data_IF_800933290484
#
_entry.id   IF_800933290484
#
_cell.length_a   1.000
_cell.length_b   1.000
_cell.length_c   1.000
_cell.angle_alpha   90.00
_cell.angle_beta   90.00
_cell.angle_gamma   90.00
#
_symmetry.space_group_name_H-M   'P 1'
#
loop_
_entity.id
_entity.type
_entity.pdbx_description
1 polymer ?
#
# COMPACT_ATOMS: atom_id res chain seq x y z
N UNK A 1 16.02 -6.50 -22.97
CA UNK A 1 14.13 -6.41 -23.15
C UNK A 1 14.07 -7.12 -21.56
N UNK A 2 13.37 -6.59 -20.87
CA UNK A 2 11.89 -6.89 -20.19
C UNK A 2 11.19 -5.66 -19.78
N UNK A 3 10.58 -5.07 -20.40
CA UNK A 3 9.32 -4.50 -20.48
C UNK A 3 8.38 -5.11 -19.09
N UNK A 4 8.26 -4.16 -17.78
CA UNK A 4 7.15 -4.94 -16.81
C UNK A 4 6.16 -4.00 -17.42
N UNK A 5 5.23 -5.14 -17.45
CA UNK A 5 3.52 -4.71 -17.67
C UNK A 5 3.38 -4.51 -17.11
N UNK A 6 2.38 -3.18 -17.13
CA UNK A 6 1.00 -2.58 -16.87
C UNK A 6 0.62 -3.12 -15.36
N UNK A 7 0.17 -2.16 -14.41
CA UNK A 7 -1.32 -1.96 -13.87
C UNK A 7 -2.06 -0.52 -14.15
N UNK A 8 -2.88 -0.85 -15.31
CA UNK A 8 -3.41 0.53 -15.64
C UNK A 8 -4.73 0.21 -14.63
N UNK A 9 -5.52 1.06 -13.80
CA UNK A 9 -7.04 1.00 -12.87
C UNK A 9 -6.79 2.19 -11.82
N UNK A 10 -7.98 2.97 -12.29
CA UNK A 10 -8.47 3.73 -13.02
C UNK A 10 -8.58 5.20 -13.06
N UNK A 11 -8.67 5.50 -14.36
CA UNK A 11 -9.07 7.00 -14.09
C UNK A 11 -10.72 7.74 -14.07
N UNK A 12 -10.95 8.50 -13.21
CA UNK A 12 -12.10 9.16 -13.41
C UNK A 12 -11.97 9.66 -12.26
N UNK A 13 -12.84 11.06 -12.84
CA UNK A 13 -13.60 12.00 -11.79
C UNK A 13 -14.98 11.30 -11.92
N UNK A 14 -15.16 10.94 -10.71
CA UNK A 14 -17.07 10.35 -10.80
C UNK A 14 -17.23 10.66 -9.69
N UNK A 15 -17.87 11.70 -9.27
CA UNK A 15 -18.96 12.31 -8.62
C UNK A 15 -19.85 11.25 -9.33
N UNK A 16 -20.50 10.80 -7.90
CA UNK A 16 -22.00 10.46 -7.84
C UNK A 16 -21.81 8.28 -8.45
N UNK A 17 -22.89 8.05 -7.58
CA UNK A 17 -23.14 6.24 -7.31
C UNK A 17 -23.51 6.05 -6.18
N UNK A 18 -24.99 5.94 -5.66
CA UNK A 18 -25.10 5.18 -4.69
C UNK A 18 -25.06 5.13 -3.27
N UNK A 19 -25.72 5.88 -2.06
CA UNK A 19 -26.00 5.51 -1.17
C UNK A 19 -25.13 6.17 -0.05
N UNK A 20 -25.04 7.64 0.22
CA UNK A 20 -25.21 7.90 1.90
C UNK A 20 -24.02 7.90 2.87
N UNK A 21 -23.77 7.00 2.59
CA UNK A 21 -21.72 6.81 3.51
C UNK A 21 -20.96 5.93 2.91
N UNK A 22 -21.12 5.94 1.30
CA UNK A 22 -20.14 5.32 0.33
C UNK A 22 -19.51 6.34 -0.57
N UNK A 23 -20.17 7.58 -0.25
CA UNK A 23 -19.55 8.15 -1.78
C UNK A 23 -18.20 8.82 -1.10
N UNK A 24 -17.82 9.11 -0.12
CA UNK A 24 -16.12 9.29 0.45
C UNK A 24 -15.33 8.35 0.33
N UNK A 25 -15.98 7.19 0.55
CA UNK A 25 -15.35 5.81 1.10
C UNK A 25 -14.63 4.56 -0.45
N UNK A 26 -16.12 4.67 -1.68
CA UNK A 26 -15.83 3.55 -2.40
C UNK A 26 -14.71 3.94 -3.53
N UNK A 27 -13.70 4.93 -4.07
CA UNK A 27 -13.23 5.74 -5.06
C UNK A 27 -11.89 5.85 -4.66
N UNK A 28 -11.67 5.73 -3.27
CA UNK A 28 -9.92 5.92 -2.85
C UNK A 28 -9.56 4.63 -3.04
N UNK A 29 -8.94 4.20 -4.24
CA UNK A 29 -8.56 2.95 -4.94
C UNK A 29 -7.03 3.13 -3.96
N UNK A 30 -6.74 1.86 -2.74
CA UNK A 30 -6.15 1.79 -1.72
C UNK A 30 -4.83 2.13 -2.41
N UNK A 31 -3.97 2.86 -1.68
CA UNK A 31 -2.24 3.24 -1.99
C UNK A 31 -1.91 1.94 -2.30
N UNK A 32 -1.07 1.64 -3.39
CA UNK A 32 -0.39 -0.15 -3.64
C UNK A 32 0.59 -0.02 -3.76
N UNK A 33 1.77 -0.03 -2.87
CA UNK A 33 3.12 -0.05 -3.47
C UNK A 33 3.11 -1.47 -4.60
N UNK A 34 4.04 -0.83 -5.64
CA UNK A 34 4.35 -1.95 -6.68
C UNK A 34 5.24 -2.83 -5.84
N UNK A 35 5.31 -3.76 -6.18
CA UNK A 35 6.48 -5.08 -5.10
C UNK A 35 6.84 -5.72 -6.07
N UNK A 36 7.93 -6.10 -5.41
CA UNK A 36 8.54 -6.79 -6.59
C UNK A 36 8.61 -8.64 -5.88
N UNK A 37 8.22 -9.46 -6.95
CA UNK A 37 8.22 -10.85 -6.34
C UNK A 37 9.21 -11.37 -5.62
N UNK A 38 9.48 -11.88 -4.88
CA UNK A 38 10.53 -12.28 -3.92
C UNK A 38 10.46 -13.77 -3.69
N UNK A 39 11.53 -14.86 -4.44
CA UNK A 39 11.68 -15.96 -4.29
C UNK A 39 12.04 -16.43 -2.88
N UNK A 40 10.79 -17.33 -2.53
CA UNK A 40 10.62 -17.63 -1.09
C UNK A 40 12.14 -18.46 -0.32
N UNK A 41 12.27 -18.53 1.06
CA UNK A 41 13.21 -18.41 1.70
C UNK A 41 13.58 -20.23 1.55
N UNK A 42 15.04 -20.04 2.26
CA UNK A 42 15.99 -21.51 2.26
C UNK A 42 15.80 -22.01 4.06
N UNK A 43 16.07 -23.12 3.62
CA UNK A 43 16.15 -23.78 4.85
C UNK A 43 17.82 -23.77 4.99
N UNK A 44 18.86 -23.55 6.07
CA UNK A 44 19.85 -24.36 6.13
C UNK A 44 20.49 -25.38 6.54
N UNK A 45 20.86 -26.12 5.55
CA UNK A 45 21.39 -27.40 5.33
C UNK A 45 22.12 -27.70 6.85
N UNK A 46 22.54 -28.92 6.93
CA UNK A 46 23.34 -29.69 8.16
C UNK A 46 24.25 -30.46 8.42
N UNK A 47 25.28 -30.38 8.68
CA UNK A 47 26.25 -31.66 8.54
C UNK A 47 26.91 -32.17 9.96
N UNK A 48 27.17 -32.98 10.08
CA UNK A 48 28.00 -33.97 11.34
C UNK A 48 29.44 -33.60 10.58
N UNK A 49 30.63 -32.88 11.35
CA UNK A 49 32.01 -32.73 10.62
C UNK A 49 32.93 -33.79 11.78
N UNK A 50 33.55 -34.52 10.62
CA UNK A 50 34.75 -36.01 11.68
C UNK A 50 35.29 -35.02 12.71
N UNK A 51 36.03 -35.52 13.59
CA UNK A 51 36.97 -35.06 13.90
C UNK A 51 38.19 -35.27 13.92
N UNK A 52 38.93 -34.32 13.73
CA UNK A 52 40.47 -33.80 13.30
C UNK A 52 40.02 -33.36 11.42
N UNK A 53 38.62 -33.08 11.33
CA UNK A 53 38.99 -32.32 9.76
C UNK A 53 39.59 -30.95 9.44
N UNK A 54 39.86 -31.11 8.76
CA UNK A 54 40.76 -29.58 7.89
C UNK A 54 39.72 -28.23 7.97
N UNK A 55 39.97 -27.67 8.51
CA UNK A 55 39.39 -26.06 8.15
C UNK A 55 39.91 -25.47 7.32
N UNK A 56 39.28 -24.81 6.90
CA UNK A 56 39.61 -23.55 5.16
C UNK A 56 38.56 -22.29 5.46
N UNK A 57 39.50 -21.46 5.13
CA UNK A 57 38.61 -20.14 4.29
C UNK A 57 38.29 -20.35 2.75
N UNK A 58 37.10 -19.68 2.57
CA UNK A 58 36.91 -19.38 1.48
C UNK A 58 36.88 -17.42 0.94
N UNK A 59 37.65 -17.34 0.15
CA UNK A 59 37.31 -15.75 -0.77
C UNK A 59 36.86 -15.87 -2.03
N UNK A 60 35.59 -14.64 -2.23
CA UNK A 60 34.85 -14.54 -3.21
C UNK A 60 35.51 -13.55 -3.28
N UNK A 61 34.87 -13.53 -5.15
CA UNK A 61 35.41 -12.14 -5.97
C UNK A 61 34.24 -10.73 -5.65
N UNK A 62 34.68 -9.62 -5.60
CA UNK A 62 34.11 -8.82 -5.45
C UNK A 62 32.63 -8.54 -5.75
N UNK A 63 32.16 -9.58 -6.18
CA UNK A 63 30.45 -9.31 -6.44
C UNK A 63 29.67 -10.79 -5.80
N UNK A 64 30.39 -11.50 -4.87
CA UNK A 64 30.12 -12.32 -4.28
C UNK A 64 29.31 -13.44 -4.86
N UNK A 65 29.72 -13.77 -6.36
CA UNK A 65 29.39 -14.30 -7.38
C UNK A 65 29.82 -16.04 -7.40
N UNK A 66 31.20 -15.75 -7.10
CA UNK A 66 32.54 -17.14 -7.35
C UNK A 66 33.26 -17.37 -6.17
N UNK A 67 33.77 -18.48 -6.17
CA UNK A 67 34.89 -18.44 -5.02
C UNK A 67 36.38 -18.40 -5.60
N UNK A 68 36.81 -17.37 -5.64
CA UNK A 68 38.25 -17.05 -5.96
C UNK A 68 39.31 -17.87 -5.55
N UNK A 69 39.59 -18.37 -4.22
CA UNK A 69 40.35 -18.71 -3.62
C UNK A 69 39.85 -19.88 -1.93
N UNK A 70 40.40 -20.77 -1.93
CA UNK A 70 40.16 -21.82 -0.87
C UNK A 70 41.48 -22.17 0.13
N UNK A 71 42.11 -21.33 1.31
CA UNK A 71 42.63 -21.76 1.92
C UNK A 71 42.79 -22.54 2.93
N UNK A 72 43.90 -23.33 4.00
CA UNK A 72 44.01 -23.89 5.47
C UNK A 72 43.75 -22.55 5.84
N UNK A 73 42.91 -22.43 6.65
CA UNK A 73 42.78 -22.17 8.04
C UNK A 73 43.93 -22.51 9.01
N UNK A 74 44.21 -21.32 9.20
CA UNK A 74 45.26 -21.39 10.66
C UNK A 74 45.16 -20.55 11.73
N UNK A 75 45.43 -20.58 12.56
CA UNK A 75 45.51 -20.03 13.80
C UNK A 75 46.76 -20.15 14.68
N UNK A 76 47.33 -18.95 15.04
CA UNK A 76 48.66 -18.74 15.73
C UNK A 76 49.45 -19.34 14.62
N UNK A 77 49.49 -19.45 13.18
CA UNK A 77 50.18 -20.08 12.87
C UNK A 77 50.33 -21.22 12.62
N UNK A 78 49.46 -21.88 12.83
CA UNK A 78 49.46 -23.41 12.94
C UNK A 78 47.96 -23.72 12.01
N UNK A 79 47.86 -24.92 11.34
CA UNK A 79 46.67 -25.72 10.62
C UNK A 79 45.99 -26.07 12.05
N UNK A 80 44.61 -25.18 11.70
CA UNK A 80 43.24 -25.62 12.40
C UNK A 80 42.58 -26.65 12.25
N UNK A 81 41.95 -27.49 13.02
CA UNK A 81 41.39 -28.62 12.74
C UNK A 81 40.20 -28.20 13.20
N UNK A 82 38.77 -28.76 13.03
CA UNK A 82 37.37 -28.85 13.39
C UNK A 82 37.23 -29.92 14.78
N UNK A 83 36.53 -29.77 15.26
CA UNK A 83 35.90 -31.01 16.67
C UNK A 83 34.92 -31.10 16.22
N UNK A 84 34.70 -32.71 16.40
CA UNK A 84 33.14 -33.38 15.96
C UNK A 84 32.45 -32.95 16.68
N UNK A 85 31.10 -32.49 15.45
CA UNK A 85 29.77 -31.49 16.13
C UNK A 85 29.30 -31.71 14.36
N UNK A 86 28.12 -31.46 14.82
CA UNK A 86 26.85 -31.09 14.26
C UNK A 86 27.03 -28.89 13.74
N UNK A 87 27.00 -29.24 12.84
CA UNK A 87 26.81 -27.81 11.76
C UNK A 87 25.98 -27.37 11.72
N UNK A 88 25.56 -26.31 11.43
CA UNK A 88 24.76 -25.63 10.62
C UNK A 88 25.50 -25.31 9.13
N UNK A 89 24.68 -25.50 7.87
CA UNK A 89 25.84 -25.24 6.71
C UNK A 89 24.91 -24.24 5.75
N UNK A 90 25.46 -23.03 5.96
CA UNK A 90 24.78 -21.62 5.13
C UNK A 90 24.78 -22.65 3.52
N UNK A 91 25.99 -22.77 2.83
CA UNK A 91 25.94 -23.12 1.69
C UNK A 91 26.72 -24.17 1.03
N UNK A 92 26.77 -25.10 -0.12
CA UNK A 92 27.91 -25.49 -0.53
C UNK A 92 28.44 -24.59 -1.54
N UNK A 93 29.71 -24.63 -1.54
CA UNK A 93 30.26 -24.56 -3.50
C UNK A 93 31.42 -25.27 -3.65
N UNK A 94 31.72 -25.56 -5.16
CA UNK A 94 33.09 -26.51 -5.58
C UNK A 94 33.87 -25.37 -5.53
N UNK A 95 35.16 -25.73 -5.24
CA UNK A 95 36.59 -24.99 -5.98
C UNK A 95 37.25 -25.96 -6.22
N UNK A 96 37.88 -25.86 -7.49
CA UNK A 96 39.16 -26.96 -7.93
C UNK A 96 38.49 -28.51 -8.18
N UNK A 97 36.90 -28.46 -8.68
CA UNK A 97 36.58 -29.98 -8.31
C UNK A 97 36.43 -30.65 -7.30
N UNK A 98 36.85 -29.67 -5.64
CA UNK A 98 36.67 -30.36 -4.39
C UNK A 98 35.10 -29.38 -3.85
N UNK A 99 34.24 -30.24 -3.54
CA UNK A 99 33.03 -29.48 -2.80
C UNK A 99 33.69 -29.33 -1.68
N UNK A 100 33.13 -28.40 -1.36
CA UNK A 100 33.17 -27.52 0.44
C UNK A 100 31.89 -27.15 0.68
N UNK A 101 31.24 -27.08 2.63
CA UNK A 101 29.98 -26.53 3.05
C UNK A 101 30.50 -25.70 3.59
N UNK A 102 30.11 -24.31 3.83
CA UNK A 102 30.84 -23.33 4.42
C UNK A 102 29.49 -23.60 5.64
N UNK A 103 30.44 -22.82 6.89
CA UNK A 103 30.03 -23.17 8.14
C UNK A 103 28.69 -21.90 8.84
N UNK A 104 27.45 -21.77 9.04
CA UNK A 104 26.53 -20.50 9.25
C UNK A 104 27.52 -20.37 10.92
N UNK A 105 27.88 -18.74 10.39
CA UNK A 105 27.85 -18.06 11.43
C UNK A 105 29.56 -17.86 11.64
N UNK A 106 30.09 -18.57 10.91
CA UNK A 106 31.41 -18.88 10.84
C UNK A 106 32.13 -18.29 9.75
N UNK A 107 33.48 -17.85 9.52
CA UNK A 107 34.62 -17.64 8.31
C UNK A 107 34.78 -19.00 7.59
N UNK A 108 34.59 -20.46 8.29
CA UNK A 108 35.04 -21.58 8.27
C UNK A 108 34.57 -22.33 7.33
N UNK A 109 35.00 -23.16 6.29
CA UNK A 109 34.64 -24.25 5.56
C UNK A 109 35.02 -25.31 5.62
N UNK A 110 34.60 -26.41 5.22
CA UNK A 110 35.07 -27.65 5.23
C UNK A 110 34.86 -28.67 3.92
N UNK A 111 35.98 -29.30 3.91
CA UNK A 111 35.77 -30.30 2.73
C UNK A 111 34.45 -31.08 2.58
N UNK A 112 33.59 -31.53 1.59
CA UNK A 112 32.43 -32.53 1.87
C UNK A 112 32.97 -33.55 2.07
N UNK A 113 34.01 -34.51 1.72
CA UNK A 113 34.64 -35.69 2.34
C UNK A 113 34.89 -35.93 4.09
N UNK A 114 34.74 -34.80 4.36
CA UNK A 114 35.07 -34.56 5.79
C UNK A 114 33.83 -34.23 6.78
N UNK A 115 33.21 -34.60 6.01
CA UNK A 115 31.80 -34.25 6.91
C UNK A 115 30.70 -34.78 6.10
N UNK A 116 29.58 -35.37 7.26
CA UNK A 116 28.27 -36.00 6.66
C UNK A 116 27.14 -35.14 6.40
N UNK A 117 26.91 -34.85 5.43
CA UNK A 117 25.58 -34.19 5.36
C UNK A 117 24.54 -34.75 6.34
N UNK A 118 23.16 -34.19 6.85
CA UNK A 118 21.72 -34.74 7.47
C UNK A 118 20.75 -34.15 7.03
N UNK A 119 21.30 -32.61 6.44
CA UNK A 119 20.29 -32.04 5.54
C UNK A 119 21.01 -30.97 4.68
N UNK A 120 20.03 -31.28 3.48
CA UNK A 120 20.44 -30.68 2.18
C UNK A 120 20.67 -29.62 2.58
N UNK A 121 22.07 -28.74 2.36
CA UNK A 121 22.56 -27.52 1.71
C UNK A 121 21.87 -26.96 0.38
N UNK A 122 21.97 -25.44 0.49
CA UNK A 122 21.94 -25.18 -0.40
C UNK A 122 22.94 -24.60 -1.14
N UNK A 123 23.10 -24.55 -2.76
CA UNK A 123 24.30 -23.90 -3.32
C UNK A 123 24.29 -22.91 -3.48
N UNK A 124 26.09 -22.80 -3.38
CA UNK A 124 26.11 -20.60 -2.82
C UNK A 124 25.78 -19.72 -3.72
N UNK A 125 25.65 -20.41 -5.24
CA UNK A 125 24.53 -19.38 -6.11
C UNK A 125 23.47 -19.43 -5.99
N UNK A 126 22.73 -20.07 -5.36
CA UNK A 126 21.37 -20.15 -4.48
C UNK A 126 21.31 -19.41 -3.09
N UNK A 127 22.10 -19.58 -2.26
CA UNK A 127 22.17 -18.47 -1.32
C UNK A 127 22.12 -17.32 -1.76
N UNK A 128 23.27 -16.54 -2.42
CA UNK A 128 23.44 -15.67 -2.80
C UNK A 128 22.15 -14.66 -3.68
N UNK A 129 21.50 -15.01 -4.15
CA UNK A 129 20.10 -14.85 -5.15
C UNK A 129 19.19 -15.10 -3.87
N UNK A 130 18.99 -15.59 -2.73
CA UNK A 130 18.48 -15.34 -1.33
C UNK A 130 18.94 -14.54 -0.41
N UNK A 131 20.01 -13.85 -0.58
CA UNK A 131 20.51 -12.64 0.21
C UNK A 131 19.85 -11.37 -0.65
N UNK A 132 20.24 -11.50 -1.70
CA UNK A 132 19.33 -10.49 -2.54
C UNK A 132 17.39 -10.70 -1.91
N UNK A 133 16.75 -11.55 -2.52
CA UNK A 133 15.50 -11.37 -1.77
C UNK A 133 15.10 -10.95 -0.77
N UNK A 134 16.07 -11.51 0.49
CA UNK A 134 15.59 -10.66 1.47
C UNK A 134 15.82 -9.37 2.00
N UNK A 135 16.61 -8.78 0.82
CA UNK A 135 16.60 -7.20 0.61
C UNK A 135 15.61 -6.81 0.09
N UNK A 136 15.27 -7.21 -1.08
CA UNK A 136 13.87 -7.39 -1.87
C UNK A 136 12.84 -7.41 -0.74
N UNK A 137 12.80 -7.90 0.04
CA UNK A 137 11.19 -8.30 0.58
C UNK A 137 11.39 -7.26 2.01
N UNK A 138 12.41 -6.53 2.67
CA UNK A 138 12.41 -5.55 3.56
C UNK A 138 12.50 -4.50 2.39
N UNK A 139 12.67 -4.17 1.37
CA UNK A 139 12.70 -3.00 0.52
C UNK A 139 11.13 -2.81 0.51
N UNK A 140 10.21 -4.08 0.02
CA UNK A 140 9.00 -4.13 0.08
C UNK A 140 8.00 -3.61 0.71
N UNK A 141 8.51 -4.53 2.41
CA UNK A 141 8.01 -4.04 3.47
C UNK A 141 7.78 -2.88 3.61
N UNK A 142 9.11 -1.80 3.81
CA UNK A 142 9.04 -0.49 3.45
C UNK A 142 8.14 0.27 2.88
N UNK A 143 8.14 0.08 1.87
CA UNK A 143 7.45 0.34 0.42
C UNK A 143 5.39 0.30 0.66
N UNK A 144 5.50 -1.02 1.72
CA UNK A 144 4.37 -0.79 2.19
C UNK A 144 3.60 -0.42 3.10
N UNK A 145 4.31 -0.01 4.09
CA UNK A 145 4.66 0.81 5.33
C UNK A 145 4.34 2.26 5.04
N UNK A 146 4.94 2.40 4.12
CA UNK A 146 5.02 3.76 3.08
C UNK A 146 3.13 3.85 2.59
N UNK A 147 3.00 2.90 2.10
CA UNK A 147 1.67 3.17 1.17
C UNK A 147 0.59 3.31 2.11
N UNK A 148 0.83 2.57 3.44
CA UNK A 148 -0.31 2.66 4.19
C UNK A 148 -0.69 3.95 5.32
N UNK A 149 0.49 4.55 5.39
CA UNK A 149 0.76 5.76 6.00
C UNK A 149 0.17 6.99 4.61
N UNK A 150 0.22 6.60 3.48
CA UNK A 150 -0.24 7.63 3.05
C UNK A 150 -1.65 7.37 2.94
N UNK A 151 -2.01 6.15 2.84
CA UNK A 151 -3.71 5.74 2.94
C UNK A 151 -4.51 6.06 4.20
N UNK A 152 -3.89 6.30 5.38
CA UNK A 152 -4.37 7.03 6.75
C UNK A 152 -4.51 8.33 6.59
N UNK A 153 -3.66 8.68 6.13
CA UNK A 153 -3.65 10.37 5.80
C UNK A 153 -4.58 10.78 4.57
N UNK A 154 -5.02 9.80 3.83
CA UNK A 154 -6.31 10.24 2.89
C UNK A 154 -7.76 9.46 3.43
N UNK A 155 -7.64 8.55 4.16
CA UNK A 155 -8.61 8.55 4.90
C UNK A 155 -9.15 9.45 5.79
N UNK A 156 -8.06 9.91 6.87
CA UNK A 156 -8.32 11.18 7.57
C UNK A 156 -9.02 12.24 7.18
N UNK A 157 -8.64 12.63 5.86
CA UNK A 157 -9.30 13.60 5.37
C UNK A 157 -10.96 12.99 5.37
N UNK A 158 -11.09 12.04 3.95
CA UNK A 158 -11.81 11.53 3.61
C UNK A 158 -13.00 11.12 4.66
N UNK A 159 -12.59 10.81 6.31
CA UNK A 159 -13.63 10.58 7.10
C UNK A 159 -14.34 12.03 7.61
N UNK A 160 -13.53 13.08 7.20
CA UNK A 160 -14.15 14.36 7.77
C UNK A 160 -15.31 14.77 6.94
N UNK A 161 -15.12 14.21 5.53
CA UNK A 161 -15.89 14.93 4.48
C UNK A 161 -17.18 14.14 4.67
N UNK A 162 -17.83 13.94 5.10
CA UNK A 162 -19.15 12.97 5.78
C UNK A 162 -20.46 13.42 4.94
N UNK A 163 -21.46 12.18 4.53
CA UNK A 163 -22.41 12.61 4.20
C UNK A 163 -23.23 12.12 5.10
N UNK A 164 -24.59 12.86 5.05
CA UNK A 164 -25.64 12.75 5.64
C UNK A 164 -26.94 11.89 4.75
N UNK A 165 -27.56 11.34 5.43
CA UNK A 165 -28.98 10.34 4.67
C UNK A 165 -30.23 11.43 5.59
N UNK A 166 -31.12 11.38 4.68
CA UNK A 166 -32.01 12.75 5.03
C UNK A 166 -33.40 12.49 4.35
N UNK A 167 -34.33 13.10 4.65
CA UNK A 167 -36.18 12.68 3.87
C UNK A 167 -36.43 14.34 3.71
N UNK A 168 -37.34 14.53 2.48
CA UNK A 168 -37.88 15.97 2.86
C UNK A 168 -39.32 15.79 3.45
N UNK A 169 -39.10 16.89 4.28
CA UNK A 169 -40.40 17.19 5.31
C UNK A 169 -41.35 17.34 4.77
N UNK A 170 -42.11 18.18 3.90
CA UNK A 170 -43.21 18.55 2.94
C UNK A 170 -42.60 18.51 1.26
N UNK A 171 -43.60 19.07 0.77
CA UNK A 171 -43.20 19.25 -1.06
C UNK A 171 -42.28 19.81 -1.22
N UNK A 172 -40.56 20.15 -1.19
CA UNK A 172 -39.70 20.34 -1.05
C UNK A 172 -39.81 21.01 -2.06
N UNK A 173 -39.17 22.51 -2.65
CA UNK A 173 -38.52 23.60 -3.36
C UNK A 173 -36.97 22.98 -3.40
N UNK A 174 -36.73 22.69 -4.59
CA UNK A 174 -35.47 22.08 -5.27
C UNK A 174 -35.17 22.69 -6.37
N UNK A 175 -33.60 23.13 -6.46
CA UNK A 175 -33.31 22.97 -8.11
C UNK A 175 -32.17 22.19 -7.86
N UNK A 176 -32.09 21.45 -9.83
CA UNK A 176 -31.42 20.76 -10.22
C UNK A 176 -30.09 21.40 -10.34
N UNK A 177 -28.89 20.63 -10.11
CA UNK A 177 -27.78 21.23 -10.54
C UNK A 177 -26.86 20.17 -11.66
N UNK A 178 -26.93 20.74 -12.68
CA UNK A 178 -26.83 20.62 -14.36
C UNK A 178 -25.32 19.80 -13.88
N UNK A 179 -24.33 18.94 -14.98
CA UNK A 179 -23.31 18.58 -15.37
C UNK A 179 -22.16 19.61 -15.08
N UNK A 180 -22.44 21.05 -15.51
CA UNK A 180 -21.43 22.28 -15.37
C UNK A 180 -21.70 22.80 -14.06
N UNK A 181 -22.08 22.46 -12.92
CA UNK A 181 -22.74 22.80 -11.68
C UNK A 181 -23.33 23.94 -11.29
N UNK A 182 -23.81 24.55 -12.48
CA UNK A 182 -25.16 25.31 -12.13
C UNK A 182 -26.46 24.63 -11.79
N UNK A 183 -26.99 25.80 -11.29
CA UNK A 183 -28.37 25.22 -10.73
C UNK A 183 -29.51 25.55 -12.04
N UNK A 184 -30.73 24.92 -11.97
CA UNK A 184 -31.59 25.12 -13.09
C UNK A 184 -32.26 26.65 -12.16
N UNK A 185 -33.44 27.31 -13.30
CA UNK A 185 -34.27 28.58 -12.72
C UNK A 185 -35.02 27.92 -12.67
N UNK A 186 -35.64 26.88 -12.66
CA UNK A 186 -37.10 26.50 -12.47
C UNK A 186 -36.71 25.43 -10.94
N UNK A 187 -37.50 25.95 -9.93
CA UNK A 187 -37.47 25.27 -8.88
C UNK A 187 -38.69 24.26 -8.97
N UNK A 188 -38.43 23.23 -8.32
CA UNK A 188 -39.29 22.47 -9.12
C UNK A 188 -39.90 21.70 -7.19
N UNK A 189 -40.36 20.93 -7.16
CA UNK A 189 -41.02 20.41 -6.29
C UNK A 189 -40.85 18.90 -6.28
N UNK A 190 -40.35 18.30 -4.94
CA UNK A 190 -39.99 17.55 -4.39
C UNK A 190 -40.77 16.22 -3.63
N UNK A 191 -41.50 15.07 -3.99
CA UNK A 191 -42.53 14.37 -3.19
C UNK A 191 -42.10 14.66 -1.81
N UNK A 192 -42.95 14.07 -0.66
CA UNK A 192 -42.63 13.85 0.74
C UNK A 192 -42.30 12.58 0.91
N UNK A 193 -41.47 12.83 2.03
CA UNK A 193 -40.32 11.61 2.31
C UNK A 193 -39.46 11.24 1.50
N UNK A 194 -39.15 12.00 0.00
CA UNK A 194 -37.69 11.53 -0.58
C UNK A 194 -36.34 11.85 -0.12
N UNK A 195 -36.10 10.31 -0.25
CA UNK A 195 -34.67 9.90 0.52
C UNK A 195 -33.61 11.10 -0.22
N UNK A 196 -33.13 11.38 0.26
CA UNK A 196 -31.47 12.53 0.02
C UNK A 196 -30.04 11.90 0.63
N UNK A 197 -29.11 12.73 -0.10
CA UNK A 197 -27.52 11.96 1.09
C UNK A 197 -27.44 13.59 0.97
N UNK A 198 -27.18 14.46 1.96
CA UNK A 198 -26.65 15.01 2.17
C UNK A 198 -25.20 14.98 2.06
N UNK A 199 -24.88 16.58 1.31
CA UNK A 199 -23.21 16.99 1.35
C UNK A 199 -22.91 17.74 1.89
N UNK A 200 -23.01 19.17 1.64
CA UNK A 200 -22.59 20.48 2.17
C UNK A 200 -24.24 21.08 2.21
N UNK A 201 -23.48 22.21 3.10
CA UNK A 201 -24.46 23.38 3.05
C UNK A 201 -24.31 24.32 2.35
N UNK A 202 -25.01 25.06 1.68
CA UNK A 202 -24.89 26.54 1.23
C UNK A 202 -25.49 27.54 1.86
N UNK A 203 -25.17 28.66 2.57
CA UNK A 203 -25.52 29.46 3.39
C UNK A 203 -25.65 30.22 2.86
N UNK A 204 -27.58 30.66 2.84
CA UNK A 204 -28.01 31.86 2.15
C UNK A 204 -28.41 31.64 0.60
N UNK A 205 -28.55 30.75 0.24
CA UNK A 205 -28.71 30.14 -1.29
C UNK A 205 -30.17 30.43 -1.37
N UNK A 206 -31.02 29.99 -0.82
CA UNK A 206 -32.53 30.73 -1.12
C UNK A 206 -33.03 32.02 -0.47
N UNK A 207 -33.85 32.93 -1.68
CA UNK A 207 -33.83 33.97 -0.87
C UNK A 207 -35.34 34.32 -0.86
N UNK A 208 -35.96 34.76 -0.03
CA UNK A 208 -37.43 35.00 -0.52
C UNK A 208 -38.01 36.34 0.64
N UNK A 209 -38.42 37.22 -0.04
CA UNK A 209 -38.89 38.69 0.66
C UNK A 209 -37.61 39.27 1.06
N UNK A 210 -35.93 39.01 1.26
CA UNK A 210 -34.74 39.61 1.92
C UNK A 210 -34.60 38.84 2.78
N UNK A 211 -34.99 38.00 3.35
CA UNK A 211 -34.46 36.52 4.06
C UNK A 211 -34.10 35.69 3.32
N UNK A 212 -32.53 35.85 3.81
CA UNK A 212 -31.53 34.63 3.10
C UNK A 212 -31.61 32.89 3.87
N UNK A 213 -31.83 31.66 3.33
CA UNK A 213 -32.32 30.96 3.79
C UNK A 213 -31.53 29.46 3.37
N UNK A 214 -30.64 28.86 4.30
CA UNK A 214 -29.74 28.18 3.78
C UNK A 214 -30.18 26.88 3.29
N UNK A 215 -29.40 26.29 1.83
CA UNK A 215 -29.66 25.08 1.57
C UNK A 215 -28.32 23.82 1.79
N UNK A 216 -29.15 22.75 1.32
CA UNK A 216 -28.56 21.25 1.02
C UNK A 216 -27.94 21.13 -0.27
N UNK A 217 -26.73 21.08 -0.57
CA UNK A 217 -26.78 20.27 -1.60
C UNK A 217 -26.61 18.98 -1.55
N UNK A 218 -27.45 18.11 -2.59
CA UNK A 218 -27.59 16.45 -1.64
C UNK A 218 -28.18 15.83 -3.05
N UNK A 219 -27.62 14.83 -2.83
CA UNK A 219 -28.63 13.74 -4.24
C UNK A 219 -29.13 12.57 -3.62
N UNK A 220 -30.03 12.66 -4.68
CA UNK A 220 -31.29 11.47 -4.60
C UNK A 220 -31.22 10.42 -4.88
N UNK A 221 -31.74 8.92 -4.47
CA UNK A 221 -31.53 7.81 -4.52
C UNK A 221 -31.07 7.74 -6.39
N UNK A 222 -31.85 8.40 -7.52
CA UNK A 222 -31.57 8.06 -8.75
C UNK A 222 -30.06 9.23 -9.11
N UNK A 223 -29.51 9.23 -8.18
CA UNK A 223 -28.44 10.22 -8.62
C UNK A 223 -28.33 11.23 -9.18
N UNK A 224 -29.51 12.04 -8.94
CA UNK A 224 -29.81 13.52 -9.33
C UNK A 224 -29.07 14.57 -8.16
N UNK A 225 -28.43 15.78 -8.59
CA UNK A 225 -27.73 16.49 -8.18
C UNK A 225 -28.47 17.68 -7.40
N UNK A 226 -29.17 18.09 -6.56
CA UNK A 226 -29.92 18.67 -6.26
C UNK A 226 -29.80 20.23 -5.34
N UNK A 227 -30.33 21.36 -4.90
CA UNK A 227 -30.10 22.24 -3.86
C UNK A 227 -31.15 22.33 -3.34
N UNK A 228 -31.70 21.84 -1.80
CA UNK A 228 -32.60 21.69 -1.78
C UNK A 228 -32.76 22.96 -0.47
N UNK A 229 -33.86 23.36 0.20
CA UNK A 229 -33.96 23.89 1.39
C UNK A 229 -33.88 23.39 2.90
N UNK A 230 -32.88 23.56 3.87
CA UNK A 230 -32.42 23.21 4.38
C UNK A 230 -33.80 23.16 5.84
N UNK A 231 -34.68 23.75 5.64
CA UNK A 231 -35.54 23.40 6.67
C UNK A 231 -36.70 23.22 6.14
N UNK A 232 -37.01 22.13 4.79
CA UNK A 232 -37.93 21.29 4.15
C UNK A 232 -37.16 20.02 3.91
N UNK A 233 -35.97 19.90 5.30
CA UNK A 233 -35.57 18.54 5.22
C UNK A 233 -35.12 18.17 6.28
N UNK A 234 -35.46 17.15 6.71
CA UNK A 234 -34.78 16.23 7.70
C UNK A 234 -33.60 15.70 7.77
N UNK A 235 -32.27 15.60 8.50
CA UNK A 235 -31.50 14.81 9.10
C UNK A 235 -32.06 13.34 9.69
N UNK A 236 -31.15 12.26 9.14
CA UNK A 236 -31.33 11.20 9.89
C UNK A 236 -31.05 11.51 11.65
N UNK A 237 -29.74 11.59 11.58
CA UNK A 237 -29.04 11.97 12.40
C UNK A 237 -29.47 13.90 12.85
N UNK A 238 -30.07 13.98 14.34
CA UNK A 238 -30.34 15.22 14.57
C UNK A 238 -29.17 16.08 15.01
N UNK A 239 -27.76 15.31 15.42
CA UNK A 239 -26.84 16.19 15.68
C UNK A 239 -25.83 16.29 14.57
N UNK A 240 -26.27 15.75 13.41
CA UNK A 240 -25.44 15.76 12.13
C UNK A 240 -24.85 17.60 11.72
N UNK A 241 -23.43 17.58 12.01
CA UNK A 241 -22.60 18.94 11.61
C UNK A 241 -22.53 18.39 9.88
N UNK A 242 -23.22 19.02 9.37
CA UNK A 242 -23.30 19.27 7.60
C UNK A 242 -22.02 19.93 7.14
N UNK A 243 -20.86 20.23 6.77
CA UNK A 243 -19.64 20.86 6.56
C UNK A 243 -20.64 22.03 5.58
N UNK A 244 -20.11 23.17 5.13
CA UNK A 244 -20.30 24.22 4.83
C UNK A 244 -19.44 24.22 3.48
N UNK A 245 -20.04 24.35 2.13
CA UNK A 245 -19.70 24.57 1.16
C UNK A 245 -17.92 25.02 0.52
N UNK A 246 -17.58 25.90 1.55
CA UNK A 246 -16.18 26.08 2.09
C UNK A 246 -15.47 25.01 2.27
N UNK A 247 -15.74 24.60 3.44
CA UNK A 247 -15.26 23.28 4.50
C UNK A 247 -14.47 22.71 3.19
N UNK A 248 -15.87 22.06 3.07
CA UNK A 248 -15.94 20.77 1.36
C UNK A 248 -14.54 20.75 0.93
N UNK A 249 -15.00 22.32 0.16
CA UNK A 249 -14.18 22.64 -0.70
C UNK A 249 -12.68 22.55 -0.69
N UNK A 250 -12.31 23.44 0.31
CA UNK A 250 -11.13 23.16 1.19
C UNK A 250 -10.68 21.53 1.69
N UNK A 251 -11.51 20.82 1.94
CA UNK A 251 -10.98 19.25 2.15
C UNK A 251 -10.69 18.58 0.85
N UNK A 252 -11.80 18.97 -0.14
CA UNK A 252 -11.27 18.82 -1.18
C UNK A 252 -9.84 18.96 -1.85
N UNK A 253 -9.65 20.17 -1.91
CA UNK A 253 -8.46 20.55 -2.14
C UNK A 253 -7.26 19.64 -1.31
N UNK A 254 -7.65 19.76 -0.29
CA UNK A 254 -6.27 19.19 0.84
C UNK A 254 -6.27 17.59 0.32
N UNK A 255 -7.65 16.84 -0.28
CA UNK A 255 -7.45 15.62 -0.25
C UNK A 255 -6.54 15.16 -1.86
N UNK A 256 -6.82 16.03 -3.01
CA UNK A 256 -6.22 16.34 -4.21
C UNK A 256 -4.97 16.69 -4.47
N UNK A 257 -4.36 17.33 -3.04
CA UNK A 257 -3.16 17.69 -2.90
C UNK A 257 -2.06 16.55 -2.20
N UNK A 258 -2.83 15.76 -1.49
CA UNK A 258 -2.38 14.42 -0.76
C UNK A 258 -2.14 13.46 -1.75
N UNK A 259 -3.49 13.27 -2.67
CA UNK A 259 -3.11 12.41 -3.68
C UNK A 259 -1.76 12.65 -4.63
N UNK A 260 -1.51 13.97 -4.81
CA UNK A 260 -0.84 13.92 -5.49
C UNK A 260 0.65 13.79 -4.91
N UNK A 261 0.78 14.25 -3.73
CA UNK A 261 2.12 13.68 -2.83
C UNK A 261 2.60 12.41 -2.73
N UNK A 262 1.30 11.44 -2.46
CA UNK A 262 1.13 10.42 -2.29
C UNK A 262 1.44 9.42 -3.76
N UNK A 263 1.38 9.84 -4.62
CA UNK A 263 2.06 9.62 -6.08
C UNK A 263 3.58 9.45 -6.13
N UNK A 264 3.54 10.53 -5.75
CA UNK A 264 4.86 11.33 -6.27
C UNK A 264 5.54 10.73 -5.80
N UNK A 265 5.72 10.70 -4.20
CA UNK A 265 6.73 10.17 -2.96
C UNK A 265 6.45 8.08 -3.25
N UNK A 266 5.56 7.78 -3.77
CA UNK A 266 5.87 6.04 -4.03
C UNK A 266 6.43 6.09 -5.84
N UNK A 267 6.37 6.95 -6.56
CA UNK A 267 6.55 6.80 -7.84
C UNK A 267 5.51 6.52 -9.09
N UNK A 268 4.31 6.58 -8.53
CA UNK A 268 3.29 6.38 -9.29
C UNK A 268 3.37 7.66 -10.40
N UNK A 269 2.61 7.08 -12.07
CA UNK A 269 2.91 8.20 -12.80
C UNK A 269 1.67 8.62 -12.72
N UNK A 270 1.37 10.06 -12.53
CA UNK A 270 0.01 10.45 -12.85
C UNK A 270 -0.30 10.41 -14.55
N UNK A 271 -0.91 9.09 -15.20
CA UNK A 271 -1.74 9.80 -16.03
C UNK A 271 -3.09 10.54 -15.78
N UNK A 272 -2.27 11.71 -16.03
CA UNK A 272 -3.08 12.89 -16.76
C UNK A 272 -3.05 12.84 -18.11
#
# INVERSE_FOLDING_TARGET
>A
MKKNKLFTALLAVSLLGGTGAALVNANNQPVQAATKKAKKTYKYGRAVVRANAPAYTAKFDKNVTKVTKVVRYKTNGKKAYMRAKTFSIAFYFNYKGTKYYCLKGSALTVKAKDAKLTRKAPSFKKSVVYKNARKIEAENAAKKAKANEWQSKLDAITDQMKSYSAKTNDGASYVEVNSDGKTSQDIQKMPIGTELTVIYKIPGIFSNGGNKADGYFAITKDDKRVVVAASQVSLDDSNAKVLTQDEYSNLSKQLESTKKEAYKDLGIKDNN
#
